data_IF_326324967588
#
_entry.id   IF_326324967588
#
_cell.length_a   1.000
_cell.length_b   1.000
_cell.length_c   1.000
_cell.angle_alpha   90.00
_cell.angle_beta   90.00
_cell.angle_gamma   90.00
#
_symmetry.space_group_name_H-M   'P 1'
#
loop_
_entity.id
_entity.type
_entity.pdbx_description
1 polymer ?
#
# COMPACT_ATOMS: atom_id res chain seq x y z
N UNK A 1 -110.38 -64.34 9.07
CA UNK A 1 -109.20 -63.62 8.42
C UNK A 1 -110.47 -63.78 7.07
N UNK A 2 -110.32 -62.41 6.65
CA UNK A 2 -110.86 -62.54 5.28
C UNK A 2 -109.87 -62.27 4.40
N UNK A 3 -110.30 -62.96 3.42
CA UNK A 3 -109.01 -63.36 2.37
C UNK A 3 -109.34 -62.02 1.33
N UNK A 4 -107.87 -61.27 1.10
CA UNK A 4 -107.85 -60.26 -0.03
C UNK A 4 -107.96 -61.04 -0.78
N UNK A 5 -108.97 -60.18 -1.91
CA UNK A 5 -108.78 -60.69 -3.30
C UNK A 5 -107.17 -60.81 -3.82
N UNK A 6 -107.12 -61.58 -4.91
CA UNK A 6 -106.10 -61.64 -5.70
C UNK A 6 -105.57 -60.37 -6.31
N UNK A 7 -106.82 -59.43 -6.96
CA UNK A 7 -106.22 -58.55 -7.64
C UNK A 7 -105.61 -56.75 -6.40
N UNK A 8 -106.55 -57.30 -5.78
CA UNK A 8 -106.03 -56.26 -4.24
C UNK A 8 -105.21 -56.35 -3.99
N UNK A 9 -104.31 -57.77 -3.68
CA UNK A 9 -103.03 -58.22 -3.69
C UNK A 9 -101.81 -57.94 -4.30
N UNK A 10 -102.59 -58.30 -5.86
CA UNK A 10 -101.54 -57.77 -7.18
C UNK A 10 -101.24 -56.18 -7.17
N UNK A 11 -102.18 -55.12 -6.65
CA UNK A 11 -102.47 -53.85 -6.89
C UNK A 11 -101.22 -53.17 -5.57
N UNK A 12 -101.63 -53.75 -4.89
CA UNK A 12 -101.13 -53.51 -3.33
C UNK A 12 -99.56 -53.80 -3.59
N UNK A 13 -99.04 -55.37 -4.06
CA UNK A 13 -97.48 -55.66 -4.83
C UNK A 13 -97.32 -54.30 -5.54
N UNK A 14 -97.80 -54.06 -6.76
CA UNK A 14 -97.01 -53.22 -7.80
C UNK A 14 -97.26 -51.36 -7.11
N UNK A 15 -98.06 -51.34 -6.38
CA UNK A 15 -97.92 -49.76 -5.60
C UNK A 15 -96.52 -49.99 -4.84
N UNK A 16 -96.32 -51.14 -4.27
CA UNK A 16 -95.09 -51.21 -3.00
C UNK A 16 -94.08 -51.09 -4.09
N UNK A 17 -94.02 -51.86 -5.12
CA UNK A 17 -92.94 -51.79 -6.48
C UNK A 17 -92.44 -50.31 -6.96
N UNK A 18 -93.27 -49.74 -6.58
CA UNK A 18 -93.21 -48.21 -7.10
C UNK A 18 -92.33 -47.62 -6.47
N UNK A 19 -92.84 -47.76 -5.03
CA UNK A 19 -92.07 -47.28 -3.72
C UNK A 19 -90.52 -47.75 -3.94
N UNK A 20 -90.23 -48.85 -4.11
CA UNK A 20 -88.95 -49.11 -3.84
C UNK A 20 -87.63 -48.64 -4.82
N UNK A 21 -88.10 -47.88 -5.62
CA UNK A 21 -87.14 -47.34 -6.85
C UNK A 21 -86.33 -45.73 -6.14
N UNK A 22 -86.35 -45.54 -4.90
CA UNK A 22 -85.99 -44.38 -4.30
C UNK A 22 -83.84 -44.67 -4.32
N UNK A 23 -83.15 -44.62 -4.73
CA UNK A 23 -81.99 -44.23 -4.74
C UNK A 23 -81.63 -44.29 -6.22
N UNK A 24 -81.70 -42.87 -6.74
CA UNK A 24 -80.77 -42.27 -7.61
C UNK A 24 -79.25 -42.24 -7.36
N UNK A 25 -78.76 -43.53 -8.03
CA UNK A 25 -77.32 -43.38 -8.21
C UNK A 25 -76.84 -42.42 -9.25
N UNK A 26 -76.55 -41.16 -9.33
CA UNK A 26 -75.15 -40.38 -9.70
C UNK A 26 -74.70 -40.59 -10.27
N UNK A 27 -73.84 -41.27 -11.12
CA UNK A 27 -72.25 -41.61 -11.69
C UNK A 27 -71.90 -40.41 -12.61
N UNK A 28 -70.63 -39.81 -12.16
CA UNK A 28 -70.38 -38.26 -13.10
C UNK A 28 -68.90 -39.31 -13.46
N UNK A 29 -69.12 -39.34 -15.28
CA UNK A 29 -68.18 -40.43 -16.07
C UNK A 29 -67.15 -39.17 -16.28
N UNK A 30 -67.16 -38.09 -16.59
CA UNK A 30 -65.78 -37.30 -16.98
C UNK A 30 -64.89 -37.36 -15.72
N UNK A 31 -63.91 -36.86 -16.18
CA UNK A 31 -62.15 -36.81 -15.43
C UNK A 31 -61.82 -35.52 -14.58
N UNK A 32 -62.97 -34.66 -14.77
CA UNK A 32 -62.76 -33.10 -14.51
C UNK A 32 -64.37 -33.01 -14.26
N UNK A 33 -64.90 -32.66 -12.72
CA UNK A 33 -66.20 -31.58 -12.53
C UNK A 33 -66.02 -29.98 -12.87
N UNK A 34 -66.35 -29.71 -13.21
CA UNK A 34 -66.34 -28.01 -13.39
C UNK A 34 -67.95 -27.73 -12.61
N UNK A 35 -67.78 -26.55 -11.35
CA UNK A 35 -68.48 -26.52 -10.66
C UNK A 35 -68.18 -24.52 -11.25
N UNK A 36 -69.58 -24.14 -11.95
CA UNK A 36 -69.56 -23.25 -12.51
C UNK A 36 -70.54 -22.29 -10.96
N UNK A 37 -69.98 -21.02 -10.42
CA UNK A 37 -70.69 -20.31 -9.96
C UNK A 37 -71.86 -19.10 -10.56
N UNK A 38 -73.03 -19.58 -10.86
CA UNK A 38 -73.81 -18.68 -11.27
C UNK A 38 -75.29 -19.33 -10.57
N UNK A 39 -76.14 -18.36 -10.17
CA UNK A 39 -75.51 -17.07 -9.26
C UNK A 39 -75.38 -17.41 -8.22
N UNK A 40 -74.57 -18.56 -7.49
CA UNK A 40 -74.26 -18.59 -6.11
C UNK A 40 -72.70 -18.96 -6.05
N UNK A 41 -71.87 -19.37 -5.22
CA UNK A 41 -71.46 -20.28 -4.22
C UNK A 41 -71.39 -21.73 -4.73
N UNK A 42 -70.68 -22.06 -5.64
CA UNK A 42 -70.75 -23.74 -5.93
C UNK A 42 -69.68 -24.11 -4.69
N UNK A 43 -69.66 -25.37 -4.21
CA UNK A 43 -69.02 -26.63 -3.07
C UNK A 43 -69.48 -27.49 -4.15
N UNK A 44 -67.90 -28.23 -4.11
CA UNK A 44 -67.58 -29.67 -4.10
C UNK A 44 -67.92 -30.50 -2.57
N UNK A 45 -68.72 -30.84 -1.77
CA UNK A 45 -68.72 -31.45 -0.46
C UNK A 45 -69.03 -33.42 -0.84
N UNK A 46 -67.37 -33.84 -0.72
CA UNK A 46 -66.83 -34.81 -1.00
C UNK A 46 -67.12 -35.50 0.08
N UNK A 47 -68.35 -36.37 0.72
CA UNK A 47 -68.73 -37.42 2.10
C UNK A 47 -68.43 -38.37 1.57
N UNK A 48 -67.29 -39.17 2.29
CA UNK A 48 -67.53 -41.03 2.12
C UNK A 48 -67.65 -41.39 3.61
N UNK A 49 -68.32 -42.75 3.53
CA UNK A 49 -69.07 -43.18 4.74
C UNK A 49 -68.05 -43.38 6.17
N UNK A 50 -66.72 -43.24 5.50
CA UNK A 50 -65.75 -43.00 6.82
C UNK A 50 -65.81 -41.28 6.97
N UNK A 51 -66.74 -40.99 7.10
CA UNK A 51 -66.69 -39.77 8.12
C UNK A 51 -66.31 -39.25 9.30
N UNK A 52 -66.09 -39.99 9.87
CA UNK A 52 -65.23 -39.92 11.38
C UNK A 52 -63.68 -40.19 11.33
N UNK A 53 -63.24 -40.92 10.59
CA UNK A 53 -61.71 -40.55 9.95
C UNK A 53 -61.26 -39.20 9.71
N UNK A 54 -60.86 -38.48 10.73
CA UNK A 54 -59.85 -37.36 10.39
C UNK A 54 -58.62 -37.82 9.63
N UNK A 55 -58.57 -36.75 8.05
CA UNK A 55 -57.42 -37.58 7.31
C UNK A 55 -57.58 -36.87 5.92
N UNK A 56 -55.88 -37.69 5.03
CA UNK A 56 -56.32 -37.04 3.70
C UNK A 56 -57.64 -37.99 3.10
N UNK A 57 -57.69 -37.42 1.67
CA UNK A 57 -58.48 -38.06 0.83
C UNK A 57 -57.30 -39.40 -0.20
N UNK A 58 -57.08 -40.69 0.40
CA UNK A 58 -56.11 -41.53 -0.21
C UNK A 58 -56.98 -42.42 -1.19
N UNK A 59 -56.19 -42.18 -2.40
CA UNK A 59 -56.31 -43.10 -3.68
C UNK A 59 -55.75 -44.83 -2.63
N UNK A 60 -56.68 -45.73 -2.96
CA UNK A 60 -56.65 -47.02 -2.86
C UNK A 60 -56.36 -47.80 -3.96
N UNK A 61 -56.05 -47.11 -5.00
CA UNK A 61 -56.28 -47.98 -6.11
C UNK A 61 -57.61 -48.65 -7.10
N UNK A 62 -57.90 -48.41 -8.76
CA UNK A 62 -58.96 -48.38 -9.22
C UNK A 62 -60.01 -47.33 -9.00
N UNK A 63 -59.40 -46.26 -8.81
CA UNK A 63 -59.96 -45.22 -8.90
C UNK A 63 -60.85 -44.66 -7.82
N UNK A 64 -60.74 -45.69 -6.63
CA UNK A 64 -61.28 -45.31 -5.75
C UNK A 64 -60.78 -44.79 -4.30
N UNK A 65 -61.29 -43.68 -3.62
CA UNK A 65 -60.60 -43.10 -2.60
C UNK A 65 -61.53 -43.05 -1.22
N UNK A 66 -60.67 -42.98 -0.22
CA UNK A 66 -61.04 -43.13 1.25
C UNK A 66 -60.54 -42.49 1.81
N UNK A 67 -61.27 -41.35 3.00
CA UNK A 67 -60.09 -41.07 4.05
C UNK A 67 -59.56 -41.69 5.07
N UNK A 68 -58.10 -41.61 5.51
CA UNK A 68 -57.04 -41.98 5.75
C UNK A 68 -56.24 -41.49 6.63
N UNK A 69 -56.44 -41.87 7.80
CA UNK A 69 -55.09 -41.44 9.09
C UNK A 69 -54.09 -41.08 8.65
N UNK A 70 -52.86 -39.95 8.49
CA UNK A 70 -51.55 -40.18 8.14
C UNK A 70 -50.84 -41.39 9.27
N UNK A 71 -50.27 -42.40 8.84
CA UNK A 71 -49.66 -42.98 9.53
C UNK A 71 -48.16 -42.79 9.99
N UNK A 72 -48.22 -42.33 11.36
CA UNK A 72 -46.94 -41.74 11.71
C UNK A 72 -45.92 -43.35 12.19
N UNK A 73 -44.46 -43.24 11.33
CA UNK A 73 -43.96 -43.97 11.78
C UNK A 73 -43.11 -43.36 12.83
N UNK A 74 -42.41 -42.06 13.01
CA UNK A 74 -42.00 -41.61 13.70
C UNK A 74 -42.46 -40.30 14.56
N UNK A 75 -41.69 -39.16 15.09
CA UNK A 75 -41.82 -37.85 15.36
C UNK A 75 -41.69 -36.88 13.78
N UNK A 76 -40.89 -37.63 13.06
CA UNK A 76 -40.62 -36.81 11.89
C UNK A 76 -40.98 -37.21 10.37
N UNK A 77 -41.69 -38.65 10.74
CA UNK A 77 -42.43 -39.58 9.47
C UNK A 77 -43.36 -39.92 9.39
N UNK A 78 -44.84 -39.50 8.61
CA UNK A 78 -45.28 -40.34 7.59
C UNK A 78 -45.22 -40.75 6.84
N UNK A 79 -46.14 -42.36 6.64
CA UNK A 79 -46.32 -43.22 5.63
C UNK A 79 -47.43 -42.47 4.97
N UNK A 80 -47.64 -42.36 3.47
CA UNK A 80 -48.72 -41.98 2.50
C UNK A 80 -48.57 -42.98 1.33
N UNK A 81 -49.56 -44.05 1.63
CA UNK A 81 -49.08 -45.33 0.66
C UNK A 81 -48.31 -45.95 0.65
N UNK A 82 -47.23 -46.36 -0.23
CA UNK A 82 -45.79 -47.36 -0.28
C UNK A 82 -45.12 -45.82 0.17
N UNK A 83 -45.12 -44.91 -0.19
CA UNK A 83 -43.72 -43.63 0.43
C UNK A 83 -44.09 -43.38 1.43
N UNK A 84 -42.84 -42.47 2.09
CA UNK A 84 -43.07 -41.89 3.33
C UNK A 84 -42.36 -40.43 3.23
N UNK A 85 -43.25 -39.51 3.65
CA UNK A 85 -42.90 -38.52 3.71
C UNK A 85 -41.83 -37.66 5.29
N UNK A 86 -41.22 -37.84 5.14
CA UNK A 86 -39.98 -37.42 6.21
C UNK A 86 -40.51 -35.40 6.37
N UNK A 87 -41.14 -35.13 7.74
CA UNK A 87 -41.00 -34.26 8.40
C UNK A 87 -39.85 -33.60 9.69
N UNK A 88 -38.63 -33.36 9.25
CA UNK A 88 -38.07 -33.54 10.46
C UNK A 88 -38.34 -31.82 11.36
N UNK A 89 -38.96 -32.05 12.14
CA UNK A 89 -38.85 -31.30 12.87
C UNK A 89 -38.29 -30.94 14.36
N UNK A 90 -36.87 -30.65 14.28
CA UNK A 90 -36.21 -31.10 15.50
C UNK A 90 -35.93 -29.52 16.07
N UNK A 91 -37.04 -29.16 16.57
CA UNK A 91 -36.61 -28.01 18.26
C UNK A 91 -38.42 -27.33 18.19
N UNK A 92 -38.42 -27.50 19.43
CA UNK A 92 -39.59 -26.49 19.73
C UNK A 92 -39.66 -25.38 19.37
N UNK A 93 -41.12 -25.04 18.21
CA UNK A 93 -41.44 -23.72 18.31
C UNK A 93 -40.88 -23.06 16.84
N UNK A 94 -40.42 -23.74 15.75
CA UNK A 94 -39.74 -23.18 14.65
C UNK A 94 -41.02 -23.61 13.46
N UNK A 95 -41.72 -22.34 12.83
CA UNK A 95 -42.56 -22.19 12.08
C UNK A 95 -42.32 -23.01 10.53
N UNK A 96 -43.34 -23.96 10.43
CA UNK A 96 -43.64 -24.59 9.25
C UNK A 96 -43.04 -23.84 7.91
N UNK A 97 -43.28 -22.51 7.65
CA UNK A 97 -42.99 -21.61 6.72
C UNK A 97 -42.05 -21.59 6.50
N UNK A 98 -40.84 -21.88 7.26
CA UNK A 98 -39.48 -21.74 6.71
C UNK A 98 -38.52 -22.89 6.24
N UNK A 99 -38.96 -23.71 6.52
CA UNK A 99 -38.47 -25.07 6.73
C UNK A 99 -38.84 -26.12 5.82
N UNK A 100 -39.56 -26.13 4.36
CA UNK A 100 -38.98 -26.41 3.10
C UNK A 100 -37.75 -26.18 2.78
N UNK A 101 -36.79 -27.09 3.53
CA UNK A 101 -35.40 -26.91 2.84
C UNK A 101 -35.31 -27.92 2.58
N UNK A 102 -35.11 -27.39 1.30
CA UNK A 102 -34.58 -27.93 -0.43
C UNK A 102 -33.24 -29.01 0.27
N UNK A 103 -33.34 -30.11 0.63
CA UNK A 103 -31.92 -30.85 1.05
C UNK A 103 -31.73 -31.08 -0.42
N UNK A 104 -31.41 -29.96 -1.22
CA UNK A 104 -30.01 -29.64 -2.16
C UNK A 104 -28.76 -28.72 -1.69
N UNK A 105 -28.04 -29.70 -1.10
CA UNK A 105 -27.20 -28.98 -0.22
C UNK A 105 -26.21 -27.90 -1.16
N UNK A 106 -26.66 -26.61 -0.30
CA UNK A 106 -25.51 -25.53 -0.05
C UNK A 106 -25.94 -24.50 0.56
N UNK A 107 -25.87 -24.51 2.60
CA UNK A 107 -24.46 -23.29 2.57
C UNK A 107 -24.39 -21.75 1.99
N UNK A 108 -24.97 -20.92 2.51
CA UNK A 108 -24.80 -19.79 2.32
C UNK A 108 -25.73 -19.45 0.60
N UNK A 109 -26.70 -18.58 0.75
CA UNK A 109 -27.22 -18.34 -0.65
C UNK A 109 -26.44 -17.50 -1.28
N UNK A 110 -26.28 -17.58 -2.79
CA UNK A 110 -25.55 -17.17 -3.93
C UNK A 110 -26.60 -16.06 -4.09
N UNK A 111 -26.77 -15.04 -3.64
CA UNK A 111 -27.32 -14.05 -3.85
C UNK A 111 -26.91 -12.62 -3.18
N UNK A 112 -25.97 -12.48 -2.36
CA UNK A 112 -26.31 -11.56 -1.65
C UNK A 112 -26.87 -11.77 0.05
N UNK A 113 -25.74 -12.32 0.75
CA UNK A 113 -26.24 -12.82 1.98
C UNK A 113 -26.36 -11.39 2.52
N UNK A 114 -28.00 -11.16 2.85
CA UNK A 114 -28.20 -10.19 3.90
C UNK A 114 -28.68 -10.61 5.32
N UNK A 115 -27.71 -10.55 5.93
CA UNK A 115 -27.54 -10.90 7.34
C UNK A 115 -28.35 -10.03 8.51
N UNK A 116 -29.09 -10.31 9.09
CA UNK A 116 -30.21 -8.96 9.77
C UNK A 116 -29.25 -8.60 10.90
N UNK A 117 -29.44 -8.10 11.88
CA UNK A 117 -29.18 -7.48 12.91
C UNK A 117 -28.18 -8.07 13.89
N UNK A 118 -28.37 -9.99 13.71
CA UNK A 118 -27.77 -10.31 15.01
C UNK A 118 -26.98 -11.55 14.55
N UNK A 119 -26.94 -11.67 12.56
CA UNK A 119 -26.49 -12.82 12.61
C UNK A 119 -25.00 -13.24 12.77
N UNK A 120 -24.26 -14.29 13.28
CA UNK A 120 -22.87 -14.18 13.50
C UNK A 120 -22.28 -15.44 12.52
N UNK A 121 -21.41 -15.50 11.78
CA UNK A 121 -20.40 -16.36 10.79
C UNK A 121 -19.55 -16.56 12.68
N UNK A 122 -18.99 -17.75 12.92
CA UNK A 122 -18.23 -17.82 14.17
C UNK A 122 -18.27 -19.16 14.55
N UNK A 123 -17.22 -19.52 15.38
CA UNK A 123 -16.80 -20.69 15.94
C UNK A 123 -17.22 -20.72 17.40
N UNK A 124 -18.17 -21.41 17.58
CA UNK A 124 -19.09 -21.24 19.17
C UNK A 124 -18.55 -22.48 20.12
N UNK A 125 -17.30 -23.47 19.50
CA UNK A 125 -16.88 -24.42 20.39
C UNK A 125 -15.42 -24.38 20.68
N UNK A 126 -15.54 -23.64 21.70
CA UNK A 126 -13.68 -23.25 22.09
C UNK A 126 -12.82 -24.64 22.25
N UNK A 127 -13.39 -26.29 22.06
CA UNK A 127 -13.03 -27.31 22.55
C UNK A 127 -12.68 -27.62 21.25
N UNK A 128 -12.90 -27.57 20.47
CA UNK A 128 -13.00 -28.12 19.00
C UNK A 128 -12.34 -27.41 17.88
N UNK A 129 -11.10 -27.81 17.80
CA UNK A 129 -10.22 -27.59 16.88
C UNK A 129 -11.06 -26.82 15.42
N UNK A 130 -11.82 -26.86 15.14
CA UNK A 130 -12.26 -26.83 14.07
C UNK A 130 -11.93 -25.47 13.13
N UNK A 131 -11.77 -25.25 12.41
CA UNK A 131 -11.39 -23.53 12.18
C UNK A 131 -12.37 -23.47 10.82
N UNK A 132 -12.87 -21.91 10.74
CA UNK A 132 -13.75 -21.68 9.85
C UNK A 132 -12.58 -21.41 8.89
N UNK A 133 -12.97 -21.91 7.69
CA UNK A 133 -12.36 -21.58 6.09
C UNK A 133 -13.04 -21.23 5.56
N UNK A 134 -11.93 -20.63 4.54
CA UNK A 134 -12.71 -19.64 4.05
C UNK A 134 -11.71 -20.46 2.15
N UNK A 135 -12.73 -20.97 0.99
CA UNK A 135 -11.83 -21.89 0.03
C UNK A 135 -12.42 -20.93 -0.88
N UNK A 136 -11.08 -21.38 -2.35
CA UNK A 136 -11.88 -20.91 -3.55
C UNK A 136 -11.58 -21.89 -4.63
N UNK A 137 -11.94 -22.70 -5.39
CA UNK A 137 -12.21 -23.82 -6.21
C UNK A 137 -11.45 -25.32 -5.46
N UNK A 138 -12.17 -25.53 -3.98
CA UNK A 138 -11.38 -26.20 -2.95
C UNK A 138 -10.47 -26.20 -2.81
N UNK A 139 -9.56 -25.01 -2.82
CA UNK A 139 -8.24 -24.50 -2.26
C UNK A 139 -8.19 -23.81 -0.93
N UNK A 140 -7.61 -24.26 0.23
CA UNK A 140 -8.16 -22.94 1.56
C UNK A 140 -7.52 -22.04 1.14
N UNK A 141 -7.78 -20.97 1.54
CA UNK A 141 -7.04 -19.16 1.09
C UNK A 141 -7.06 -18.68 2.65
N UNK A 142 -8.00 -18.88 3.48
CA UNK A 142 -7.98 -18.27 4.89
C UNK A 142 -8.71 -19.24 5.64
N UNK A 143 -8.31 -19.38 6.94
CA UNK A 143 -8.65 -19.55 8.04
C UNK A 143 -8.66 -19.16 9.12
N UNK A 144 -9.80 -18.95 10.37
CA UNK A 144 -9.62 -18.52 11.50
C UNK A 144 -9.86 -20.03 12.64
N UNK A 145 -8.85 -19.80 13.10
CA UNK A 145 -8.55 -21.31 14.35
C UNK A 145 -10.05 -21.10 15.61
N UNK A 146 -9.85 -22.23 16.31
CA UNK A 146 -10.69 -21.53 17.34
C UNK A 146 -9.82 -20.64 18.39
N UNK A 147 -8.45 -20.67 18.01
CA UNK A 147 -7.58 -19.62 19.56
C UNK A 147 -8.02 -18.43 18.53
N UNK A 148 -8.44 -17.51 17.86
CA UNK A 148 -8.93 -16.72 17.07
C UNK A 148 -7.38 -16.14 15.98
N UNK A 149 -6.68 -16.93 15.87
CA UNK A 149 -6.11 -16.68 15.33
C UNK A 149 -5.88 -16.67 13.60
N UNK A 150 -5.81 -16.05 13.06
CA UNK A 150 -6.42 -15.68 11.15
C UNK A 150 -4.87 -15.97 10.49
N UNK A 151 -5.31 -17.24 9.65
CA UNK A 151 -4.07 -17.26 8.52
C UNK A 151 -4.56 -17.23 7.05
N UNK A 152 -4.04 -16.48 6.05
CA UNK A 152 -3.63 -16.48 4.74
C UNK A 152 -3.16 -17.19 4.15
N UNK A 153 -3.09 -17.71 3.08
CA UNK A 153 -2.39 -18.68 2.09
C UNK A 153 -1.57 -19.98 2.85
N UNK A 154 -1.58 -19.70 3.98
CA UNK A 154 -1.37 -20.83 4.96
C UNK A 154 -1.91 -21.87 5.93
N UNK A 155 -2.12 -22.74 6.49
CA UNK A 155 -2.83 -23.52 7.32
C UNK A 155 -1.85 -23.66 8.83
N UNK A 156 -0.78 -23.21 8.66
CA UNK A 156 0.27 -23.38 10.17
C UNK A 156 0.43 -21.74 10.50
N UNK A 157 0.29 -21.50 11.97
CA UNK A 157 0.78 -20.46 12.25
C UNK A 157 1.76 -20.44 13.56
N UNK A 158 2.78 -19.66 13.38
CA UNK A 158 4.22 -19.37 14.37
C UNK A 158 3.78 -19.10 15.40
N UNK A 159 2.19 -18.80 15.93
CA UNK A 159 1.93 -18.51 17.31
C UNK A 159 1.45 -17.18 17.58
N UNK A 160 1.47 -16.26 15.91
CA UNK A 160 1.03 -14.75 15.48
C UNK A 160 -0.51 -14.97 15.28
N UNK A 161 -1.32 -13.99 15.82
CA UNK A 161 -2.71 -13.44 15.66
C UNK A 161 -3.09 -13.52 14.25
N UNK A 162 -2.04 -13.22 13.30
CA UNK A 162 -2.31 -12.87 12.20
C UNK A 162 -0.97 -13.29 11.50
N UNK A 163 -1.44 -14.89 10.00
CA UNK A 163 -0.22 -14.62 9.51
C UNK A 163 -0.39 -14.75 7.98
N UNK A 164 0.73 -14.58 7.41
CA UNK A 164 0.36 -13.88 6.09
C UNK A 164 1.16 -14.65 5.18
N UNK A 165 1.37 -15.93 4.34
CA UNK A 165 2.16 -16.74 3.67
C UNK A 165 1.91 -15.84 2.07
N UNK A 166 2.70 -15.32 1.80
CA UNK A 166 2.23 -14.37 0.74
C UNK A 166 3.00 -12.55 1.09
N UNK A 167 2.66 -11.85 -0.09
CA UNK A 167 2.74 -10.33 -0.05
C UNK A 167 1.65 -10.02 0.98
N UNK A 168 2.00 -8.76 2.21
CA UNK A 168 0.80 -8.08 2.96
C UNK A 168 1.22 -6.45 1.96
N UNK A 169 0.22 -6.07 1.80
CA UNK A 169 -0.12 -4.56 1.23
C UNK A 169 -1.32 -3.76 2.02
N UNK A 170 -0.49 -2.86 2.40
CA UNK A 170 -1.22 -1.71 3.20
C UNK A 170 -1.32 -0.88 2.62
N UNK A 171 -2.41 0.22 2.02
CA UNK A 171 -2.17 1.40 1.78
C UNK A 171 -2.27 2.99 2.76
N UNK A 172 -2.45 2.19 4.09
CA UNK A 172 -2.58 3.49 5.70
C UNK A 172 -1.41 2.22 6.37
N UNK A 173 -0.97 3.27 7.20
CA UNK A 173 0.17 3.21 8.62
C UNK A 173 -0.65 1.56 9.01
N UNK A 174 0.50 1.12 8.99
CA UNK A 174 0.67 -0.01 10.12
C UNK A 174 0.64 0.06 11.17
N UNK A 175 0.13 0.52 12.86
CA UNK A 175 0.64 0.65 13.90
C UNK A 175 0.45 -0.47 14.58
N UNK A 176 1.64 -1.11 15.11
CA UNK A 176 1.58 -2.19 15.94
C UNK A 176 2.90 -1.81 17.28
N UNK A 177 2.73 -2.39 18.71
CA UNK A 177 3.90 -2.37 19.60
C UNK A 177 4.92 -2.99 18.82
N UNK A 178 5.15 -3.77 18.53
CA UNK A 178 6.39 -4.35 18.23
C UNK A 178 6.26 -4.48 16.78
N UNK A 179 7.19 -4.17 15.55
CA UNK A 179 7.65 -4.57 14.72
C UNK A 179 8.98 -6.02 14.55
N UNK A 180 9.04 -6.95 14.21
CA UNK A 180 9.70 -7.93 14.13
C UNK A 180 10.04 -7.72 12.50
N UNK A 181 11.05 -8.00 12.53
CA UNK A 181 11.50 -8.46 10.64
C UNK A 181 12.96 -9.42 10.82
N UNK A 182 12.23 -10.81 10.66
CA UNK A 182 13.12 -11.33 10.69
C UNK A 182 14.07 -12.22 9.30
N UNK A 183 13.16 -11.62 7.59
CA UNK A 183 14.31 -11.75 6.72
C UNK A 183 14.37 -10.66 6.05
N UNK A 184 15.42 -9.66 5.97
CA UNK A 184 15.56 -8.22 5.52
C UNK A 184 14.35 -7.22 5.35
N UNK A 185 14.26 -5.77 5.57
CA UNK A 185 13.40 -4.73 5.42
C UNK A 185 14.11 -4.43 4.50
N UNK A 186 13.23 -4.54 3.30
CA UNK A 186 13.73 -3.87 2.22
C UNK A 186 12.64 -2.32 1.84
N UNK A 187 13.07 -1.03 2.50
CA UNK A 187 12.28 0.09 2.65
C UNK A 187 12.80 0.48 1.21
N UNK A 188 11.06 0.45 -0.19
CA UNK A 188 11.00 0.85 -1.76
C UNK A 188 10.25 2.56 -0.93
N UNK A 189 11.53 3.66 -1.83
CA UNK A 189 11.35 4.92 -1.59
C UNK A 189 10.82 5.46 -2.82
N UNK A 190 9.61 6.25 -2.94
CA UNK A 190 9.20 7.00 -3.66
C UNK A 190 9.03 8.46 -3.40
N UNK A 191 10.08 9.33 -3.81
CA UNK A 191 10.19 10.62 -3.84
C UNK A 191 9.99 11.32 -2.78
N UNK A 192 10.78 11.30 -1.43
CA UNK A 192 10.90 12.70 -0.64
C UNK A 192 11.55 11.81 0.23
N UNK A 193 12.48 12.93 0.92
CA UNK A 193 13.70 12.70 1.79
C UNK A 193 12.67 11.89 3.30
N UNK A 194 13.64 10.60 3.26
CA UNK A 194 12.71 10.14 4.51
C UNK A 194 12.99 10.58 6.20
N UNK A 195 11.88 10.57 6.48
CA UNK A 195 11.35 11.01 7.69
C UNK A 195 11.53 9.36 8.50
N UNK A 196 12.38 8.57 8.53
CA UNK A 196 12.34 7.59 9.52
C UNK A 196 13.07 8.61 10.89
N UNK A 197 11.35 8.96 11.27
CA UNK A 197 11.41 9.67 12.59
C UNK A 197 11.82 8.49 13.84
N UNK A 198 12.61 8.47 13.39
CA UNK A 198 13.05 7.69 15.10
C UNK A 198 12.53 8.78 16.32
N UNK A 199 11.72 9.49 17.00
CA UNK A 199 11.73 9.32 18.04
C UNK A 199 12.42 9.88 18.72
N UNK A 200 12.74 11.17 19.40
CA UNK A 200 14.18 11.49 19.81
C UNK A 200 14.57 11.13 20.93
N UNK A 201 13.80 10.15 21.51
CA UNK A 201 14.10 8.98 22.76
C UNK A 201 14.42 7.94 22.84
N UNK A 202 14.65 7.44 21.90
CA UNK A 202 15.75 6.00 21.98
C UNK A 202 16.98 6.10 21.58
N UNK A 203 17.96 6.21 22.89
CA UNK A 203 19.32 6.60 22.81
C UNK A 203 20.18 5.39 22.71
N UNK A 204 18.89 3.97 22.64
CA UNK A 204 19.39 2.95 23.02
C UNK A 204 19.46 1.84 21.34
N UNK A 205 19.53 3.04 19.78
CA UNK A 205 19.91 1.76 18.92
C UNK A 205 21.81 1.92 18.72
N UNK A 206 22.24 2.11 19.90
CA UNK A 206 23.67 1.40 19.79
C UNK A 206 23.99 0.22 20.42
N UNK A 207 23.08 -0.36 21.00
CA UNK A 207 23.20 -1.44 21.79
C UNK A 207 22.39 -2.40 21.11
N UNK A 208 21.22 -2.12 20.37
CA UNK A 208 20.75 -2.99 19.52
C UNK A 208 21.70 -3.86 18.55
N UNK A 209 22.74 -3.34 18.25
CA UNK A 209 23.76 -3.74 17.59
C UNK A 209 24.82 -4.60 18.18
N UNK A 210 24.45 -5.12 19.34
CA UNK A 210 25.52 -5.70 20.22
C UNK A 210 25.44 -7.18 19.83
N UNK A 211 24.77 -7.86 19.21
CA UNK A 211 24.61 -9.42 19.20
C UNK A 211 25.13 -9.79 18.07
N UNK A 212 26.79 -10.51 18.03
CA UNK A 212 27.52 -11.04 17.12
C UNK A 212 27.15 -11.20 15.39
N UNK A 213 27.02 -10.32 14.53
CA UNK A 213 27.27 -9.91 13.44
C UNK A 213 28.46 -10.41 12.97
N UNK A 214 28.01 -12.30 13.05
CA UNK A 214 28.79 -13.20 12.65
C UNK A 214 29.61 -12.83 11.12
N UNK A 215 30.69 -12.00 10.76
CA UNK A 215 31.48 -12.48 9.96
C UNK A 215 31.13 -11.92 8.83
N UNK A 216 29.75 -11.86 8.75
CA UNK A 216 29.37 -10.88 7.18
C UNK A 216 29.29 -9.10 7.44
N UNK A 217 30.17 -8.74 6.76
CA UNK A 217 30.58 -7.34 6.24
C UNK A 217 29.31 -6.97 5.85
N UNK A 218 28.67 -6.12 6.66
CA UNK A 218 27.46 -5.03 5.73
C UNK A 218 28.25 -4.17 4.80
N UNK A 219 28.97 -4.60 3.58
CA UNK A 219 29.40 -4.11 2.66
C UNK A 219 27.97 -3.80 1.66
N UNK A 220 27.85 -2.06 2.32
CA UNK A 220 26.97 -1.25 0.97
C UNK A 220 27.59 -1.22 -0.02
N UNK A 221 26.71 -2.61 -1.17
CA UNK A 221 27.49 -2.55 -2.86
C UNK A 221 26.51 -1.50 -3.04
N UNK A 222 27.27 -0.12 -3.23
CA UNK A 222 27.23 1.04 -3.97
C UNK A 222 28.63 0.22 -5.05
N UNK A 223 27.44 0.42 -6.21
CA UNK A 223 28.56 -0.39 -7.64
C UNK A 223 28.80 1.77 -7.81
N UNK A 224 29.96 1.89 -7.57
CA UNK A 224 30.34 2.81 -8.31
C UNK A 224 31.27 2.28 -9.14
N UNK A 225 30.93 2.51 -10.63
CA UNK A 225 31.76 1.96 -11.62
C UNK A 225 33.28 2.20 -11.61
N UNK A 226 33.62 3.03 -10.74
CA UNK A 226 35.46 3.43 -10.94
C UNK A 226 35.86 2.68 -9.43
N UNK A 227 36.23 1.64 -9.88
CA UNK A 227 37.31 0.90 -9.04
C UNK A 227 37.64 1.79 -7.95
N UNK A 228 37.41 1.93 -6.77
CA UNK A 228 38.30 2.22 -5.58
C UNK A 228 37.69 1.77 -4.23
N UNK A 229 38.32 0.89 -3.70
CA UNK A 229 37.65 0.65 -2.17
C UNK A 229 38.47 1.53 -1.05
N UNK A 230 37.72 2.03 -0.16
CA UNK A 230 37.59 2.96 0.76
C UNK A 230 37.00 1.69 2.17
N UNK A 231 37.91 1.09 2.74
CA UNK A 231 37.97 0.41 4.14
C UNK A 231 38.29 1.38 5.12
N UNK A 232 38.01 1.93 5.35
CA UNK A 232 37.80 2.95 6.66
C UNK A 232 37.54 2.21 7.96
N UNK A 233 38.46 1.27 8.05
CA UNK A 233 38.85 0.82 9.33
C UNK A 233 38.39 1.76 10.72
N UNK A 234 37.38 2.04 10.93
CA UNK A 234 37.64 2.62 12.37
C UNK A 234 38.02 2.56 13.70
N UNK A 235 38.74 3.19 14.21
CA UNK A 235 39.84 3.24 15.30
C UNK A 235 38.93 3.47 16.39
N UNK A 236 38.16 2.56 17.33
CA UNK A 236 37.77 2.62 18.30
C UNK A 236 38.68 2.41 19.43
N UNK A 237 39.36 3.38 20.21
CA UNK A 237 40.21 3.50 21.33
C UNK A 237 39.26 2.95 22.53
N UNK A 238 39.75 1.63 23.04
CA UNK A 238 39.24 1.08 24.23
C UNK A 238 40.65 1.24 25.42
N UNK A 239 40.09 1.57 26.23
CA UNK A 239 41.08 1.62 27.50
C UNK A 239 42.17 0.87 27.52
N UNK A 240 42.68 -0.16 26.75
CA UNK A 240 43.36 -1.53 27.41
C UNK A 240 44.20 -1.34 25.78
N UNK A 241 45.93 -1.36 25.75
CA UNK A 241 46.47 -0.97 24.91
C UNK A 241 46.37 -1.93 24.03
N UNK A 242 45.74 -1.47 22.18
CA UNK A 242 45.70 -2.37 21.45
C UNK A 242 47.17 -2.39 20.64
N UNK A 243 48.40 -2.74 21.25
CA UNK A 243 49.30 -2.69 20.02
C UNK A 243 49.13 -3.02 18.32
N UNK A 244 49.12 -2.15 17.62
CA UNK A 244 48.95 -2.15 16.53
C UNK A 244 50.23 -2.65 15.82
N UNK A 245 50.16 -3.79 15.56
CA UNK A 245 51.24 -4.97 14.70
C UNK A 245 50.71 -4.78 13.28
N UNK A 246 51.61 -3.80 12.54
CA UNK A 246 51.22 -4.35 11.30
C UNK A 246 52.35 -5.23 10.94
N UNK A 247 51.94 -6.71 11.17
CA UNK A 247 52.79 -7.91 10.22
C UNK A 247 52.48 -7.98 8.93
N UNK A 248 53.40 -7.33 8.33
CA UNK A 248 53.65 -8.45 6.68
C UNK A 248 53.12 -9.59 6.97
N UNK A 249 52.25 -10.42 7.23
CA UNK A 249 52.11 -11.73 6.89
C UNK A 249 52.65 -12.35 5.42
N UNK A 250 54.41 -12.07 5.14
CA UNK A 250 54.36 -13.05 4.37
C UNK A 250 54.61 -13.91 4.74
N UNK A 251 54.55 -15.26 4.54
CA UNK A 251 54.28 -16.56 4.06
C UNK A 251 56.02 -17.15 3.72
N UNK A 252 57.08 -16.64 3.90
CA UNK A 252 58.36 -17.18 3.94
C UNK A 252 59.36 -16.94 5.29
N UNK A 253 59.68 -18.13 5.35
CA UNK A 253 60.72 -18.71 6.39
C UNK A 253 61.87 -16.98 6.46
N UNK A 254 62.40 -17.02 8.38
CA UNK A 254 63.56 -16.68 8.53
C UNK A 254 63.04 -14.83 8.77
N UNK A 255 62.86 -14.75 9.87
CA UNK A 255 62.65 -13.23 10.33
C UNK A 255 64.30 -12.86 10.37
N UNK A 256 65.15 -12.14 9.61
CA UNK A 256 66.33 -11.34 9.86
C UNK A 256 65.69 -9.54 10.70
N UNK A 257 65.97 -9.75 11.81
CA UNK A 257 66.06 -8.37 12.85
C UNK A 257 67.16 -7.54 12.50
N UNK A 258 66.70 -6.37 11.87
CA UNK A 258 67.72 -5.10 11.43
C UNK A 258 67.15 -4.42 12.73
N UNK A 259 67.96 -3.62 13.52
CA UNK A 259 67.99 -2.57 14.44
C UNK A 259 68.07 -1.35 13.63
N UNK A 260 66.77 -0.83 13.22
CA UNK A 260 66.26 0.67 12.74
C UNK A 260 67.09 1.20 14.36
N UNK A 261 68.22 1.97 14.11
CA UNK A 261 69.15 2.85 14.54
C UNK A 261 68.41 4.20 14.42
N UNK A 262 67.22 4.80 15.98
CA UNK A 262 66.88 6.30 15.99
C UNK A 262 67.80 6.76 16.60
N UNK A 263 68.31 8.14 15.68
CA UNK A 263 69.07 9.15 16.16
C UNK A 263 67.85 10.20 16.82
N UNK A 264 67.92 10.67 17.62
CA UNK A 264 67.42 12.10 18.12
C UNK A 264 68.80 13.41 18.17
N UNK A 265 68.64 13.91 17.45
CA UNK A 265 69.59 15.05 17.36
C UNK A 265 68.19 16.42 17.14
N UNK A 266 68.17 17.32 17.89
CA UNK A 266 67.65 18.78 17.52
C UNK A 266 68.66 19.65 17.09
N UNK A 267 69.08 20.30 15.91
CA UNK A 267 70.18 20.94 15.07
C UNK A 267 69.58 21.18 14.12
N UNK A 268 69.40 22.12 12.83
CA UNK A 268 69.40 22.57 11.40
C UNK A 268 69.96 21.76 11.22
N UNK A 269 69.45 20.81 9.41
CA UNK A 269 70.87 20.02 8.85
C UNK A 269 70.55 20.82 7.11
N UNK A 270 71.79 21.32 6.94
CA UNK A 270 72.25 21.85 5.55
C UNK A 270 72.05 20.16 4.42
N UNK A 271 71.56 19.73 4.03
CA UNK A 271 72.22 18.64 3.16
C UNK A 271 72.15 19.53 1.52
N UNK A 272 73.71 18.91 1.41
CA UNK A 272 73.68 19.55 -0.76
C UNK A 272 73.14 18.56 -1.35
N UNK A 273 73.11 18.76 -2.14
CA UNK A 273 72.44 17.91 -3.44
C UNK A 273 73.49 16.83 -4.18
N UNK A 274 74.34 16.20 -3.98
CA UNK A 274 75.14 15.65 -4.23
C UNK A 274 74.99 14.22 -4.40
N UNK A 275 74.09 13.42 -2.95
CA UNK A 275 73.51 12.37 -2.89
C UNK A 275 72.11 11.79 -2.81
N UNK A 276 71.75 11.71 -3.79
CA UNK A 276 70.08 10.99 -4.00
C UNK A 276 70.42 9.57 -4.67
N UNK A 277 70.43 8.90 -4.02
CA UNK A 277 69.29 7.98 -4.02
C UNK A 277 67.78 7.59 -3.24
N UNK A 278 67.01 7.19 -3.45
CA UNK A 278 65.45 7.51 -3.21
C UNK A 278 65.47 7.29 -2.16
N UNK A 279 65.56 8.36 -0.91
CA UNK A 279 65.44 7.99 0.58
C UNK A 279 64.04 9.14 1.08
N UNK A 280 62.97 8.27 0.84
CA UNK A 280 61.71 9.59 1.37
C UNK A 280 62.25 10.23 2.88
N UNK A 281 61.95 11.29 2.81
CA UNK A 281 62.73 12.09 3.88
C UNK A 281 61.02 12.66 4.78
N UNK A 282 60.71 11.77 5.77
CA UNK A 282 59.91 12.08 6.86
C UNK A 282 60.17 13.18 7.66
N UNK A 283 59.64 14.32 7.35
CA UNK A 283 59.91 15.67 8.01
C UNK A 283 59.02 15.98 9.05
N UNK A 284 59.36 15.71 10.21
CA UNK A 284 58.09 15.71 11.44
C UNK A 284 58.66 17.62 12.20
N UNK A 285 58.06 19.09 11.52
CA UNK A 285 57.33 19.76 11.85
C UNK A 285 57.55 20.80 10.78
N UNK A 286 56.54 21.93 11.22
CA UNK A 286 56.20 22.79 10.48
C UNK A 286 57.50 23.58 9.23
N UNK A 287 57.03 23.01 8.17
CA UNK A 287 57.86 23.44 6.66
C UNK A 287 57.13 25.14 6.29
N UNK A 288 58.04 26.00 7.12
CA UNK A 288 57.64 27.44 6.92
C UNK A 288 58.14 28.14 5.31
N UNK A 289 57.44 27.93 4.43
CA UNK A 289 58.16 29.02 3.15
C UNK A 289 57.77 30.29 2.81
N UNK A 290 58.84 30.71 2.55
CA UNK A 290 59.20 32.39 2.27
C UNK A 290 58.31 32.93 1.63
N UNK A 291 57.94 34.17 1.90
CA UNK A 291 56.49 34.61 1.70
C UNK A 291 57.04 34.80 -0.17
N UNK A 292 58.04 35.16 -0.60
CA UNK A 292 58.51 35.65 -1.88
C UNK A 292 59.21 33.89 -2.94
N UNK A 293 58.98 32.91 -2.26
CA UNK A 293 58.98 32.00 -3.18
C UNK A 293 57.76 31.50 -4.23
N UNK A 294 57.89 31.87 -5.80
CA UNK A 294 57.31 31.13 -6.34
C UNK A 294 57.59 29.68 -6.63
N UNK A 295 55.96 29.30 -6.22
CA UNK A 295 56.00 27.95 -6.09
C UNK A 295 56.10 27.20 -7.57
N UNK A 296 57.26 26.84 -8.61
CA UNK A 296 56.88 26.22 -9.72
C UNK A 296 55.98 24.91 -9.30
N UNK A 297 54.93 24.79 -9.56
CA UNK A 297 53.86 24.00 -9.59
C UNK A 297 54.33 23.16 -11.02
N UNK A 298 55.22 22.09 -11.14
CA UNK A 298 55.38 21.41 -12.45
C UNK A 298 53.96 20.84 -12.47
N UNK A 299 53.06 20.71 -13.43
CA UNK A 299 51.90 20.41 -14.13
C UNK A 299 51.09 19.28 -13.70
N UNK A 300 50.50 18.95 -12.62
CA UNK A 300 49.80 17.95 -12.31
C UNK A 300 48.61 17.62 -13.72
N UNK A 301 47.96 17.14 -14.47
CA UNK A 301 47.41 16.87 -15.02
C UNK A 301 46.22 18.07 -15.09
N UNK A 302 45.56 18.11 -17.17
CA UNK A 302 44.67 19.30 -16.97
C UNK A 302 43.37 19.06 -16.17
N UNK A 303 43.02 20.04 -14.89
CA UNK A 303 41.89 20.09 -13.80
C UNK A 303 41.99 19.69 -12.56
N UNK A 304 43.25 19.61 -11.98
CA UNK A 304 43.68 19.85 -10.40
C UNK A 304 44.22 20.96 -10.44
N UNK A 305 43.18 21.50 -9.03
CA UNK A 305 44.08 22.51 -8.33
C UNK A 305 43.98 22.26 -7.20
N UNK A 306 44.79 22.57 -6.31
CA UNK A 306 45.04 22.29 -4.87
C UNK A 306 44.45 23.70 -4.57
N UNK A 307 43.78 23.56 -3.12
CA UNK A 307 43.13 24.93 -2.48
C UNK A 307 43.81 24.53 -1.17
N UNK A 308 44.40 25.46 -0.58
CA UNK A 308 44.87 25.53 0.69
C UNK A 308 43.51 26.58 1.33
N UNK A 309 43.14 25.67 2.74
CA UNK A 309 42.23 26.05 3.75
C UNK A 309 42.78 26.91 4.33
N UNK A 310 42.84 28.11 4.64
CA UNK A 310 43.17 29.01 5.16
C UNK A 310 43.08 28.92 6.44
N UNK A 311 42.21 28.64 6.90
CA UNK A 311 42.25 28.88 8.71
C UNK A 311 42.28 27.74 8.95
N UNK A 312 42.73 26.44 8.23
CA UNK A 312 43.70 25.02 8.56
C UNK A 312 44.72 24.99 8.49
N UNK A 313 45.21 25.67 7.71
CA UNK A 313 46.85 25.13 6.56
C UNK A 313 46.79 24.04 6.23
N UNK A 314 45.71 23.18 6.06
CA UNK A 314 45.56 22.23 5.28
C UNK A 314 44.87 22.16 3.66
N UNK A 315 45.93 21.52 2.79
CA UNK A 315 45.63 21.28 1.71
C UNK A 315 44.54 19.97 1.41
N UNK A 316 43.71 20.45 0.74
CA UNK A 316 42.48 19.54 0.21
C UNK A 316 42.61 19.05 -0.86
N UNK A 317 42.22 18.11 -1.50
CA UNK A 317 42.40 17.76 -3.31
C UNK A 317 40.45 17.62 -3.65
N UNK A 318 40.58 19.34 -3.83
CA UNK A 318 39.50 19.54 -5.06
C UNK A 318 39.15 18.92 -6.02
N UNK A 319 38.32 17.72 -6.26
CA UNK A 319 37.84 17.30 -7.35
C UNK A 319 37.19 17.73 -8.16
N UNK A 320 37.06 18.97 -8.86
CA UNK A 320 36.00 19.35 -9.74
C UNK A 320 35.73 18.22 -10.72
N UNK A 321 34.48 17.53 -10.44
CA UNK A 321 34.13 16.56 -11.23
C UNK A 321 33.16 17.30 -12.38
N UNK A 322 33.47 16.88 -13.88
CA UNK A 322 32.89 17.53 -14.96
C UNK A 322 31.60 17.26 -15.05
N UNK A 323 30.38 17.65 -14.55
CA UNK A 323 28.90 17.30 -14.61
C UNK A 323 28.90 17.94 -15.69
N UNK A 324 28.05 17.06 -17.22
CA UNK A 324 27.32 17.64 -17.99
C UNK A 324 26.00 17.95 -17.20
N UNK A 325 25.88 18.44 -15.89
CA UNK A 325 24.38 18.65 -15.63
C UNK A 325 25.17 19.83 -14.62
N UNK A 326 25.65 20.95 -14.39
CA UNK A 326 25.66 22.06 -13.15
C UNK A 326 24.86 22.72 -12.65
N UNK A 327 24.24 21.69 -11.89
CA UNK A 327 23.38 22.45 -10.52
C UNK A 327 24.87 23.44 -9.97
N UNK A 328 24.25 24.47 -10.29
CA UNK A 328 25.01 25.81 -9.63
C UNK A 328 24.23 26.04 -8.68
N UNK A 329 25.59 25.41 -7.51
CA UNK A 329 25.52 25.53 -5.95
C UNK A 329 25.59 27.49 -6.14
N UNK A 330 24.19 27.83 -6.34
CA UNK A 330 23.43 29.29 -6.22
C UNK A 330 23.47 30.12 -4.72
N UNK A 331 24.28 29.48 -3.89
CA UNK A 331 25.14 30.34 -2.43
C UNK A 331 25.16 31.87 -2.53
N UNK A 332 24.98 32.10 -3.70
CA UNK A 332 25.04 33.78 -3.89
C UNK A 332 24.11 34.93 -4.37
N UNK A 333 22.60 34.35 -3.54
CA UNK A 333 21.31 34.66 -4.42
C UNK A 333 20.79 36.21 -3.93
N UNK A 334 21.01 36.90 -4.34
CA UNK A 334 20.53 37.79 -4.35
C UNK A 334 18.76 37.72 -3.46
N UNK A 335 18.90 38.71 -2.50
CA UNK A 335 17.14 38.98 -1.97
C UNK A 335 16.91 40.14 -2.16
N UNK A 336 15.76 40.04 -3.25
CA UNK A 336 15.06 41.88 -3.41
C UNK A 336 14.20 41.74 -2.79
N UNK A 337 14.03 43.00 -1.92
CA UNK A 337 13.16 43.43 -0.95
C UNK A 337 11.89 44.22 -1.55
N UNK A 338 11.05 44.04 -2.05
CA UNK A 338 9.88 44.83 -2.03
C UNK A 338 8.99 45.42 -1.40
N UNK A 339 8.39 46.70 -1.19
CA UNK A 339 7.25 47.22 -0.30
C UNK A 339 6.53 47.96 -0.95
N UNK A 340 5.99 47.89 -2.45
CA UNK A 340 5.43 48.26 -3.36
C UNK A 340 4.66 47.49 -4.14
N UNK A 341 3.51 47.51 -5.17
CA UNK A 341 2.86 47.09 -5.81
C UNK A 341 3.97 47.07 -7.33
N UNK A 342 4.91 47.81 -7.40
CA UNK A 342 5.84 47.85 -8.50
C UNK A 342 6.56 46.91 -9.14
N UNK A 343 6.59 46.44 -10.27
CA UNK A 343 7.76 45.35 -10.64
C UNK A 343 8.86 45.66 -10.55
N UNK A 344 9.62 44.82 -10.08
CA UNK A 344 11.49 44.74 -10.43
C UNK A 344 11.70 43.00 -10.60
N UNK A 345 12.70 43.65 -11.29
CA UNK A 345 13.63 42.58 -11.91
C UNK A 345 14.07 41.67 -10.85
N UNK A 346 13.92 40.50 -10.59
CA UNK A 346 14.76 39.82 -9.06
C UNK A 346 15.82 38.96 -10.29
N UNK A 347 15.36 38.29 -11.30
CA UNK A 347 16.39 37.32 -12.19
C UNK A 347 16.96 38.36 -13.74
N UNK A 348 17.89 38.14 -14.44
CA UNK A 348 17.90 38.57 -15.62
C UNK A 348 18.92 37.00 -16.19
N UNK A 349 18.85 36.22 -17.38
CA UNK A 349 19.63 35.48 -18.02
C UNK A 349 19.58 36.17 -19.66
N UNK A 350 21.11 36.37 -20.08
CA UNK A 350 21.27 36.48 -21.19
C UNK A 350 21.58 35.71 -21.90
N UNK A 351 20.89 34.58 -23.04
CA UNK A 351 21.35 32.90 -23.69
C UNK A 351 22.54 34.05 -24.95
N UNK A 352 23.46 33.07 -25.37
CA UNK A 352 23.92 33.96 -26.45
C UNK A 352 22.84 33.57 -27.52
N UNK A 353 23.81 34.32 -29.07
CA UNK A 353 23.02 34.32 -29.72
C UNK A 353 23.02 32.32 -30.78
N UNK A 354 22.04 32.40 -31.06
CA UNK A 354 22.00 31.32 -31.68
C UNK A 354 21.37 30.45 -30.59
N UNK A 355 21.25 30.50 -29.23
CA UNK A 355 20.81 29.51 -28.39
C UNK A 355 19.10 29.31 -27.96
N UNK A 356 18.46 28.26 -28.32
CA UNK A 356 17.04 28.04 -28.36
C UNK A 356 16.81 26.90 -26.86
N UNK A 357 16.03 27.37 -26.17
CA UNK A 357 16.09 26.74 -24.65
C UNK A 357 14.55 26.84 -23.86
N UNK A 358 14.34 26.30 -22.42
CA UNK A 358 13.54 26.12 -21.85
C UNK A 358 14.08 26.82 -20.22
N UNK A 359 13.75 27.95 -20.09
CA UNK A 359 14.01 28.64 -18.73
C UNK A 359 12.79 28.62 -17.40
N UNK A 360 13.49 27.76 -16.47
CA UNK A 360 12.36 27.60 -15.39
C UNK A 360 12.84 28.22 -14.19
N UNK A 361 11.84 28.68 -13.03
CA UNK A 361 12.32 29.65 -12.48
C UNK A 361 11.66 29.18 -11.20
N UNK A 362 11.75 29.05 -9.69
CA UNK A 362 11.39 28.53 -8.81
C UNK A 362 11.52 29.97 -7.70
N UNK A 363 10.35 30.72 -7.25
CA UNK A 363 10.78 31.82 -6.45
C UNK A 363 9.60 31.70 -5.26
N UNK A 364 10.56 32.09 -4.11
CA UNK A 364 9.49 32.77 -2.64
C UNK A 364 9.31 33.77 -2.46
N UNK A 365 8.06 33.95 -2.55
CA UNK A 365 8.49 35.14 -1.62
C UNK A 365 8.08 35.26 0.29
N UNK A 366 8.77 36.01 1.05
CA UNK A 366 8.30 35.80 2.34
C UNK A 366 8.24 37.03 2.31
N UNK A 367 7.26 37.38 3.56
CA UNK A 367 7.02 38.95 4.87
C UNK A 367 8.44 39.20 5.32
N UNK A 368 8.58 40.05 5.34
CA UNK A 368 9.79 40.38 5.96
C UNK A 368 9.58 40.02 7.72
N UNK A 369 7.99 40.15 8.79
CA UNK A 369 7.76 40.09 9.46
C UNK A 369 7.63 37.82 9.95
N UNK A 370 7.81 37.17 8.57
CA UNK A 370 7.39 35.77 8.82
C UNK A 370 6.09 35.25 8.71
N UNK A 371 4.92 36.15 8.56
CA UNK A 371 3.60 36.25 9.14
C UNK A 371 2.55 35.31 7.57
N UNK A 372 3.80 35.69 6.50
CA UNK A 372 3.15 34.86 5.53
C UNK A 372 4.28 34.49 4.29
N UNK A 373 4.30 33.06 3.51
CA UNK A 373 5.07 32.85 2.32
C UNK A 373 3.84 32.57 0.83
N UNK A 374 4.64 32.87 0.35
CA UNK A 374 3.97 32.56 -1.12
C UNK A 374 5.41 32.03 -2.75
N UNK A 375 4.68 30.83 -2.97
CA UNK A 375 5.83 30.08 -3.96
C UNK A 375 5.16 29.83 -5.28
N UNK A 376 6.05 29.84 -6.29
CA UNK A 376 5.66 30.33 -7.71
C UNK A 376 6.81 29.31 -8.14
N UNK A 377 6.24 28.71 -9.41
CA UNK A 377 7.17 27.59 -10.41
C UNK A 377 6.55 28.03 -11.89
N UNK A 378 7.45 28.54 -12.41
CA UNK A 378 7.21 29.25 -13.58
C UNK A 378 8.67 28.68 -14.55
N UNK A 379 7.77 28.50 -15.81
CA UNK A 379 8.14 27.78 -17.18
C UNK A 379 7.94 29.02 -18.38
N UNK A 380 9.21 29.19 -19.14
CA UNK A 380 8.98 30.02 -20.77
C UNK A 380 10.32 29.21 -21.60
N UNK A 381 9.32 28.78 -22.98
CA UNK A 381 10.11 28.80 -24.25
C UNK A 381 10.91 29.55 -24.31
N UNK A 382 12.08 29.94 -24.55
CA UNK A 382 12.72 30.69 -25.44
C UNK A 382 13.88 30.28 -26.90
N UNK A 383 14.25 31.56 -27.92
CA UNK A 383 15.09 31.61 -28.97
C UNK A 383 15.85 32.75 -28.87
N UNK A 384 16.75 32.84 -29.26
CA UNK A 384 17.70 33.84 -29.73
C UNK A 384 18.55 33.80 -30.94
N UNK A 385 18.06 35.16 -31.59
CA UNK A 385 18.06 35.35 -33.16
C UNK A 385 18.87 36.24 -33.64
N UNK A 386 20.06 36.60 -34.08
CA UNK A 386 20.06 37.84 -34.67
C UNK A 386 20.28 38.76 -33.04
N UNK A 387 20.22 38.80 -31.78
CA UNK A 387 21.01 39.43 -30.81
C UNK A 387 19.07 39.53 -29.99
N UNK A 388 18.48 39.47 -30.64
CA UNK A 388 16.65 39.32 -30.28
C UNK A 388 15.88 37.98 -29.51
N UNK A 389 15.44 38.24 -28.83
CA UNK A 389 14.82 37.30 -27.31
C UNK A 389 13.29 36.83 -28.49
N UNK A 390 13.12 36.05 -28.49
CA UNK A 390 11.68 35.48 -29.14
C UNK A 390 11.31 34.20 -27.98
N UNK A 391 10.28 35.07 -27.05
CA UNK A 391 9.72 34.26 -25.90
C UNK A 391 8.38 33.47 -26.08
N UNK A 392 7.99 32.41 -25.95
CA UNK A 392 6.79 31.66 -25.48
C UNK A 392 6.40 32.20 -24.50
N UNK A 393 4.66 31.47 -24.20
CA UNK A 393 3.86 31.99 -23.13
C UNK A 393 4.77 31.10 -21.76
N UNK A 394 4.39 32.01 -20.79
CA UNK A 394 4.45 31.71 -19.52
C UNK A 394 3.83 30.63 -19.17
N UNK A 395 4.43 29.57 -18.36
CA UNK A 395 3.33 28.40 -17.81
C UNK A 395 3.95 28.17 -16.50
N UNK A 396 2.79 27.87 -15.71
CA UNK A 396 2.92 27.62 -14.30
C UNK A 396 3.25 26.01 -14.21
N UNK A 397 4.52 25.67 -14.06
CA UNK A 397 4.91 24.23 -13.98
C UNK A 397 4.04 23.42 -12.32
N UNK A 398 3.81 24.12 -11.64
CA UNK A 398 3.03 24.00 -10.24
C UNK A 398 1.71 24.99 -9.47
N UNK A 399 0.87 24.96 -9.23
CA UNK A 399 0.03 26.07 -9.12
C UNK A 399 0.44 26.86 -7.71
N UNK A 400 0.66 27.91 -8.35
CA UNK A 400 1.09 29.19 -7.32
C UNK A 400 0.69 29.37 -6.15
N UNK A 401 1.36 29.16 -5.08
CA UNK A 401 0.80 28.86 -3.75
C UNK A 401 0.65 30.31 -2.32
N UNK A 402 -0.31 30.72 -2.02
CA UNK A 402 0.40 32.46 -1.48
C UNK A 402 -0.88 32.07 -0.05
N UNK A 403 -0.15 32.11 0.75
CA UNK A 403 -0.98 32.67 2.14
C UNK A 403 -2.17 33.67 2.07
N UNK A 404 -3.02 34.02 3.38
CA UNK A 404 -3.87 34.82 3.07
C UNK A 404 -3.36 36.20 3.35
N UNK A 405 -2.26 36.78 3.55
CA UNK A 405 -1.53 38.08 3.22
C UNK A 405 -0.67 37.76 2.55
N UNK A 406 -0.43 37.31 0.95
CA UNK A 406 0.13 37.31 0.23
C UNK A 406 -0.45 37.60 -1.29
N UNK A 407 -1.76 37.50 -1.63
CA UNK A 407 -2.65 36.80 -2.65
C UNK A 407 -2.31 38.09 -3.85
N UNK A 408 -2.13 39.16 -3.72
CA UNK A 408 -1.55 40.03 -4.83
C UNK A 408 -0.32 40.31 -5.58
N UNK A 409 0.78 39.18 -4.88
CA UNK A 409 2.07 38.98 -5.29
C UNK A 409 1.76 38.67 -6.50
N UNK A 410 2.71 39.16 -7.59
CA UNK A 410 2.77 38.09 -9.00
C UNK A 410 4.04 37.99 -8.89
N UNK A 411 4.06 36.99 -10.21
CA UNK A 411 5.64 36.97 -10.86
C UNK A 411 5.18 36.99 -12.21
N UNK A 412 6.00 37.13 -12.93
CA UNK A 412 6.09 36.91 -14.19
C UNK A 412 7.45 36.99 -15.15
N UNK A 413 7.62 36.38 -16.07
CA UNK A 413 8.79 36.10 -17.35
C UNK A 413 8.64 36.34 -18.58
N UNK A 414 9.43 37.59 -18.96
CA UNK A 414 9.26 37.94 -20.31
C UNK A 414 10.75 37.96 -20.94
N UNK A 415 10.46 38.40 -22.03
CA UNK A 415 11.87 38.25 -23.17
C UNK A 415 12.16 39.89 -23.39
N UNK A 416 12.83 40.29 -22.85
CA UNK A 416 13.08 41.74 -22.91
C UNK A 416 14.66 42.05 -23.37
N UNK A 417 15.26 43.11 -24.14
CA UNK A 417 16.53 43.87 -24.63
C UNK A 417 17.40 42.31 -24.76
N UNK A 418 16.66 41.40 -25.23
CA UNK A 418 17.49 40.41 -25.57
C UNK A 418 17.70 39.36 -24.81
N UNK A 419 17.06 39.31 -23.22
CA UNK A 419 17.55 38.62 -22.08
C UNK A 419 16.01 38.02 -21.67
N UNK A 420 16.14 37.45 -20.67
CA UNK A 420 14.85 36.48 -20.16
C UNK A 420 14.85 37.23 -18.81
N UNK A 421 13.96 38.11 -18.42
CA UNK A 421 13.66 38.99 -17.38
C UNK A 421 12.74 38.01 -16.41
N UNK A 422 13.05 38.03 -15.37
CA UNK A 422 11.69 37.68 -13.88
C UNK A 422 11.81 38.55 -12.92
N UNK A 423 10.02 39.03 -13.54
CA UNK A 423 10.26 40.20 -12.69
C UNK A 423 8.89 39.53 -11.37
N UNK A 424 9.07 40.02 -10.29
CA UNK A 424 8.56 39.98 -8.86
C UNK A 424 7.53 41.39 -9.17
N UNK A 425 6.32 41.56 -8.43
CA UNK A 425 5.67 42.83 -7.63
C UNK A 425 5.28 42.21 -6.52
N UNK A 426 5.53 43.01 -5.56
CA UNK A 426 5.19 42.86 -4.20
C UNK A 426 3.31 43.74 -4.12
N UNK A 427 3.04 43.63 -3.01
CA UNK A 427 1.83 44.15 -2.25
C UNK A 427 2.02 46.11 -1.58
N UNK A 428 1.37 46.91 -2.33
CA UNK A 428 1.34 48.11 -1.74
C UNK A 428 1.55 48.58 -0.02
N UNK A 429 2.22 48.62 0.72
CA UNK A 429 3.10 48.81 1.92
C UNK A 429 2.71 47.30 2.72
N UNK A 430 3.53 46.50 1.84
CA UNK A 430 3.77 45.30 2.19
C UNK A 430 5.24 45.15 2.47
N UNK A 431 6.37 44.63 3.17
CA UNK A 431 7.59 44.27 3.21
C UNK A 431 8.00 42.69 2.69
N UNK A 432 8.46 42.60 1.69
CA UNK A 432 8.54 41.06 0.93
C UNK A 432 10.09 40.86 0.77
N UNK A 433 10.74 39.91 1.05
CA UNK A 433 11.60 39.18 0.85
C UNK A 433 11.66 38.13 -0.53
N UNK A 434 12.39 38.48 -1.46
CA UNK A 434 11.68 37.79 -2.24
C UNK A 434 13.55 37.24 -3.09
N UNK A 435 13.54 35.74 -2.61
CA UNK A 435 14.51 34.71 -3.50
C UNK A 435 14.08 33.68 -4.95
N UNK A 436 14.81 34.23 -5.93
CA UNK A 436 14.48 33.11 -7.04
C UNK A 436 15.52 31.94 -7.43
N UNK A 437 15.10 30.40 -7.10
CA UNK A 437 16.08 29.68 -8.17
C UNK A 437 15.65 29.64 -9.67
N UNK A 438 16.67 29.07 -10.50
CA UNK A 438 16.31 28.75 -11.60
C UNK A 438 17.18 27.93 -12.42
N UNK A 439 16.70 27.41 -13.23
CA UNK A 439 17.23 26.39 -14.18
C UNK A 439 17.17 26.71 -15.81
N UNK A 440 18.03 26.32 -16.20
CA UNK A 440 18.20 26.25 -17.73
C UNK A 440 18.99 25.44 -18.90
N UNK A 441 17.97 25.02 -19.36
CA UNK A 441 18.32 23.99 -20.59
C UNK A 441 17.98 24.35 -21.83
N UNK A 442 19.75 24.12 -22.63
CA UNK A 442 19.62 25.00 -23.75
C UNK A 442 20.41 23.75 -24.67
N UNK A 443 20.12 24.15 -25.98
CA UNK A 443 20.82 23.47 -27.37
C UNK A 443 20.98 25.16 -28.20
N UNK A 444 21.90 24.57 -28.82
CA UNK A 444 22.68 25.22 -29.88
C UNK A 444 22.02 25.32 -31.41
N UNK A 445 21.87 25.93 -31.64
CA UNK A 445 21.02 25.76 -33.35
C UNK A 445 22.36 25.91 -34.85
#
# INVERSE_FOLDING_TARGET
MKKLSPLTLTLALLMVSALLQAQSIYKLKGDSILLTNSPGNAELIIENSTRHVPGVLYNKGNGRTEFRRFQQLSDSSFVLGNDTISINISGAAQSIYDSVQFYDAKYFHQGGNTFGTSAVIGINNPVASVPLIFKTNNIERMRILGSGAIMIGTTTTDGSLLTVNGDFYSTQRITTDSLIVRSGLRAYYYNSTPKFAVQPGLQDLRNMIGTTVGGGLISQWNENPAGSFNTDLGWGAGPTASKFRIGNWSNNTTPVFKPMMIFWRTGAVTINSEDLSPRTLYINGSVGIAKDSVPLITSLGANQYLVQDTSTGRFGRAVVQPSDNQVYDLSGKNALPTSNASPANIVAYSPANGQAGIFECRIVAMKTDGSGIATFNKSIRFRKTGGAITAGTTVSITPDETDAGLTGCTVSITGSGGDIIVQVTGISATSIQWKANYNVVVNSL
#
